data_IF_237653533692
#
_entry.id   IF_237653533692
#
_cell.length_a   1.000
_cell.length_b   1.000
_cell.length_c   1.000
_cell.angle_alpha   90.00
_cell.angle_beta   90.00
_cell.angle_gamma   90.00
#
_symmetry.space_group_name_H-M   'P 1'
#
loop_
_entity.id
_entity.type
_entity.pdbx_description
1 polymer ?
#
# COMPACT_ATOMS: atom_id res chain seq x y z
N UNK A 1 -9.68 -2.00 -33.84
CA UNK A 1 -8.95 -1.09 -33.83
C UNK A 1 -7.57 -1.57 -33.37
N UNK A 2 -6.51 -1.21 -33.76
CA UNK A 2 -4.91 -1.45 -33.36
C UNK A 2 -4.82 -0.32 -33.03
N UNK A 3 -4.20 -0.81 -31.33
CA UNK A 3 -3.89 0.30 -30.27
C UNK A 3 -2.29 0.58 -30.67
N UNK A 4 -1.71 2.11 -30.49
CA UNK A 4 -0.87 3.04 -31.16
C UNK A 4 0.11 2.96 -30.29
N UNK A 5 1.29 1.85 -30.97
CA UNK A 5 2.58 1.64 -29.79
C UNK A 5 3.93 3.03 -30.09
N UNK A 6 3.69 3.60 -29.28
CA UNK A 6 4.79 4.67 -29.22
C UNK A 6 6.16 4.31 -29.33
N UNK A 7 7.35 4.80 -30.06
CA UNK A 7 8.62 4.27 -30.55
C UNK A 7 9.29 5.09 -29.20
N UNK A 8 9.80 3.48 -28.58
CA UNK A 8 10.44 4.15 -27.40
C UNK A 8 12.04 2.97 -27.66
N UNK A 9 13.28 3.98 -26.55
CA UNK A 9 14.27 3.31 -26.74
C UNK A 9 14.46 1.86 -26.02
N UNK A 10 15.60 0.89 -26.62
CA UNK A 10 15.36 -0.31 -26.13
C UNK A 10 15.71 -0.43 -24.89
N UNK A 11 15.46 -1.69 -24.41
CA UNK A 11 15.04 -1.73 -22.71
C UNK A 11 14.67 -0.70 -21.50
N UNK A 12 15.37 0.50 -21.94
CA UNK A 12 15.03 1.52 -21.32
C UNK A 12 13.05 2.17 -21.14
N UNK A 13 12.86 1.73 -22.60
CA UNK A 13 11.49 2.05 -22.95
C UNK A 13 11.14 3.75 -22.75
N UNK A 14 10.66 3.88 -22.12
CA UNK A 14 9.83 5.80 -21.78
C UNK A 14 10.12 5.87 -20.31
N UNK A 15 10.90 4.91 -19.51
CA UNK A 15 11.39 5.19 -18.09
C UNK A 15 11.74 6.32 -17.73
N UNK A 16 12.84 7.30 -18.90
CA UNK A 16 13.33 8.63 -18.36
C UNK A 16 12.30 9.62 -18.01
N UNK A 17 11.67 9.84 -19.37
CA UNK A 17 10.90 10.39 -19.52
C UNK A 17 9.61 10.69 -18.69
N UNK A 18 9.03 9.44 -18.03
CA UNK A 18 7.86 9.00 -17.67
C UNK A 18 8.44 9.40 -15.86
N UNK A 19 9.64 8.94 -15.20
CA UNK A 19 10.28 9.38 -14.26
C UNK A 19 10.19 10.59 -13.87
N UNK A 20 10.60 11.53 -14.23
CA UNK A 20 10.70 12.77 -14.59
C UNK A 20 9.46 13.64 -14.61
N UNK A 21 8.47 13.15 -15.54
CA UNK A 21 7.45 14.26 -15.15
C UNK A 21 6.11 13.47 -16.14
N UNK A 22 6.01 12.11 -15.14
CA UNK A 22 4.71 11.31 -15.74
C UNK A 22 3.91 12.17 -16.51
N UNK A 23 2.83 13.23 -15.63
CA UNK A 23 1.87 13.90 -16.13
C UNK A 23 1.86 14.18 -17.26
N UNK A 24 3.20 15.09 -17.49
CA UNK A 24 3.41 15.80 -18.67
C UNK A 24 3.41 15.01 -20.21
N UNK A 25 4.56 13.93 -19.60
CA UNK A 25 4.73 12.60 -20.61
C UNK A 25 3.18 12.23 -20.95
N UNK A 26 2.29 11.79 -20.23
CA UNK A 26 1.17 11.11 -21.01
C UNK A 26 0.62 12.06 -21.06
N UNK A 27 0.01 13.26 -21.24
CA UNK A 27 -0.35 14.35 -21.89
C UNK A 27 0.10 14.72 -23.09
N UNK A 28 1.36 14.53 -23.51
CA UNK A 28 1.68 15.34 -24.40
C UNK A 28 1.43 13.70 -25.38
N UNK A 29 1.63 12.91 -24.82
CA UNK A 29 1.40 11.17 -25.73
C UNK A 29 -0.37 11.37 -26.34
N UNK A 30 -0.98 11.83 -24.77
CA UNK A 30 -2.44 11.79 -25.60
C UNK A 30 -2.81 12.84 -26.74
N UNK A 31 -2.25 14.15 -26.60
CA UNK A 31 -2.41 14.78 -27.87
C UNK A 31 -1.56 14.10 -29.14
N UNK A 32 -0.92 13.18 -29.01
CA UNK A 32 -0.31 13.16 -30.51
C UNK A 32 -1.08 11.58 -30.83
N UNK A 33 -1.05 10.79 -29.98
CA UNK A 33 -1.70 9.23 -30.47
C UNK A 33 -2.93 9.11 -29.74
N UNK A 34 -3.95 9.88 -28.95
CA UNK A 34 -4.97 9.86 -28.56
C UNK A 34 -5.07 9.49 -27.49
N UNK A 35 -6.67 8.77 -26.83
CA UNK A 35 -6.72 8.84 -25.31
C UNK A 35 -5.93 6.70 -25.15
N UNK A 36 -5.67 6.28 -25.95
CA UNK A 36 -5.60 5.10 -25.99
C UNK A 36 -4.49 4.71 -26.73
N UNK A 37 -3.67 4.04 -25.85
CA UNK A 37 -2.01 3.60 -26.71
C UNK A 37 -1.16 2.86 -25.52
N UNK A 38 -0.09 2.65 -26.57
CA UNK A 38 0.84 1.51 -25.75
C UNK A 38 2.48 2.46 -25.33
N UNK A 39 2.66 1.87 -23.89
CA UNK A 39 4.41 2.52 -23.55
C UNK A 39 4.71 1.36 -23.31
N UNK A 40 6.24 1.37 -23.16
CA UNK A 40 6.85 0.47 -22.40
C UNK A 40 8.09 1.02 -21.33
N UNK A 41 8.32 0.99 -20.06
CA UNK A 41 8.53 1.23 -18.60
C UNK A 41 9.68 0.03 -18.22
N UNK A 42 10.80 0.59 -18.62
CA UNK A 42 11.81 -1.19 -17.94
C UNK A 42 11.13 -2.44 -19.04
N UNK A 43 10.95 -2.22 -20.17
CA UNK A 43 11.08 -3.52 -20.50
C UNK A 43 9.75 -4.25 -20.45
N UNK A 44 8.61 -3.61 -19.70
CA UNK A 44 7.33 -4.11 -19.51
C UNK A 44 6.45 -3.26 -20.49
N UNK A 45 5.43 -3.57 -21.01
CA UNK A 45 4.75 -3.37 -21.75
C UNK A 45 3.22 -2.83 -21.27
N UNK A 46 2.65 -1.48 -20.87
CA UNK A 46 1.30 -0.84 -20.65
C UNK A 46 0.88 -0.40 -21.58
N UNK A 47 -0.60 -0.32 -21.64
CA UNK A 47 -1.56 0.34 -21.98
C UNK A 47 -2.07 1.85 -21.36
N UNK A 48 -1.54 2.69 -21.83
CA UNK A 48 -2.18 4.14 -21.28
C UNK A 48 -3.71 4.26 -21.48
N UNK A 49 -4.82 3.88 -20.47
CA UNK A 49 -6.01 4.37 -20.69
C UNK A 49 -6.51 6.05 -20.19
N UNK A 50 -7.28 6.82 -20.81
CA UNK A 50 -6.96 8.29 -19.95
C UNK A 50 -8.17 9.07 -20.22
N UNK A 51 -9.22 7.98 -20.66
CA UNK A 51 -10.70 8.47 -20.62
C UNK A 51 -11.20 7.91 -19.24
N UNK A 52 -12.19 8.82 -18.30
CA UNK A 52 -13.06 8.70 -17.63
C UNK A 52 -13.64 7.33 -17.59
N UNK A 53 -14.51 6.92 -19.03
CA UNK A 53 -14.90 5.89 -19.48
C UNK A 53 -14.40 4.59 -18.90
N UNK A 54 -13.26 4.04 -19.52
CA UNK A 54 -12.35 3.30 -19.80
C UNK A 54 -11.45 2.86 -18.38
N UNK A 55 -11.72 4.39 -17.22
CA UNK A 55 -11.10 4.17 -16.15
C UNK A 55 -12.08 3.90 -15.23
N UNK A 56 -13.21 4.13 -15.22
CA UNK A 56 -14.80 3.16 -14.69
C UNK A 56 -14.57 1.87 -14.99
N UNK A 57 -14.77 1.43 -16.39
CA UNK A 57 -14.74 0.25 -16.87
C UNK A 57 -13.82 -0.79 -16.14
N UNK A 58 -12.16 -0.53 -15.80
CA UNK A 58 -11.39 -1.15 -15.30
C UNK A 58 -11.45 -1.45 -14.14
N UNK A 59 -12.06 0.11 -13.29
CA UNK A 59 -12.70 -0.20 -11.60
C UNK A 59 -13.47 -1.16 -11.67
N UNK A 60 -14.76 -0.98 -12.22
CA UNK A 60 -15.60 -1.74 -12.33
C UNK A 60 -15.71 -3.23 -12.10
N UNK A 61 -14.73 -3.27 -13.59
CA UNK A 61 -14.20 -5.15 -13.57
C UNK A 61 -15.40 -6.21 -13.65
N UNK A 62 -16.83 -5.74 -14.37
CA UNK A 62 -18.32 -6.47 -14.29
C UNK A 62 -18.30 -7.79 -15.02
N UNK A 63 -16.73 -7.95 -15.39
CA UNK A 63 -16.96 -9.64 -16.31
C UNK A 63 -15.54 -10.40 -15.96
N UNK A 64 -14.87 -9.37 -15.20
CA UNK A 64 -13.68 -9.97 -13.83
C UNK A 64 -12.73 -10.29 -15.22
N UNK A 65 -12.15 -8.99 -15.91
CA UNK A 65 -11.31 -9.28 -17.08
C UNK A 65 -9.72 -8.85 -17.01
N UNK A 66 -9.91 -8.17 -15.38
CA UNK A 66 -8.67 -7.00 -15.52
C UNK A 66 -7.90 -8.33 -13.61
N UNK A 67 -6.51 -8.51 -13.86
CA UNK A 67 -6.18 -9.12 -12.93
C UNK A 67 -5.18 -7.54 -12.01
N UNK A 68 -5.63 -7.43 -11.10
CA UNK A 68 -4.82 -6.53 -10.25
C UNK A 68 -3.38 -7.29 -9.73
N UNK A 69 -2.97 -8.93 -9.38
CA UNK A 69 -2.48 -9.41 -9.11
C UNK A 69 -1.47 -9.46 -10.11
N UNK A 70 -1.37 -9.46 -11.58
CA UNK A 70 -0.60 -9.59 -12.18
C UNK A 70 -0.19 -7.70 -12.58
N UNK A 71 -1.14 -7.16 -12.42
CA UNK A 71 -0.70 -5.89 -12.53
C UNK A 71 0.41 -5.18 -11.74
N UNK A 72 0.42 -5.93 -10.43
CA UNK A 72 1.33 -5.25 -9.23
C UNK A 72 2.39 -5.99 -8.57
N UNK A 73 2.22 -7.32 -9.56
CA UNK A 73 3.51 -8.46 -9.20
C UNK A 73 4.65 -8.22 -9.03
N UNK A 74 5.29 -7.24 -10.12
CA UNK A 74 6.33 -6.49 -10.46
C UNK A 74 6.79 -5.59 -9.46
N UNK A 75 5.84 -5.07 -8.66
CA UNK A 75 6.31 -3.78 -8.08
C UNK A 75 5.87 -4.42 -6.42
N UNK A 76 5.09 -4.76 -6.34
CA UNK A 76 4.88 -5.27 -4.77
C UNK A 76 4.46 -6.77 -4.53
N UNK A 77 4.85 -7.83 -5.46
CA UNK A 77 4.89 -9.28 -5.37
C UNK A 77 6.56 -9.23 -4.34
N UNK A 78 7.35 -9.27 -4.58
CA UNK A 78 8.42 -9.49 -3.61
C UNK A 78 8.38 -8.83 -2.17
N UNK A 79 7.47 -8.37 -1.86
CA UNK A 79 7.58 -6.96 -0.82
C UNK A 79 6.00 -7.77 0.11
N UNK A 80 4.99 -7.51 -0.60
CA UNK A 80 3.78 -7.66 -0.14
C UNK A 80 2.82 -9.07 -0.32
N UNK A 81 3.60 -9.84 -1.25
CA UNK A 81 3.24 -11.93 -1.43
C UNK A 81 2.19 -11.91 -0.20
N UNK A 82 1.07 -12.43 -0.89
CA UNK A 82 -0.43 -12.62 -0.32
C UNK A 82 -1.32 -11.64 -0.02
N UNK A 83 -0.57 -10.32 -0.46
CA UNK A 83 -1.15 -9.07 0.28
C UNK A 83 -2.71 -8.94 -0.81
N UNK A 84 -3.46 -8.25 0.06
CA UNK A 84 -5.31 -8.29 -0.65
C UNK A 84 -4.94 -7.70 -2.61
N UNK A 85 -4.44 -6.91 -2.84
CA UNK A 85 -3.58 -5.97 -3.57
C UNK A 85 -3.40 -7.34 -4.50
N UNK A 86 -2.54 -8.66 -4.44
CA UNK A 86 -1.89 -9.28 -5.14
C UNK A 86 -2.80 -10.72 -5.02
N UNK A 87 -4.60 -10.68 -5.21
CA UNK A 87 -5.12 -11.62 -5.31
C UNK A 87 -6.29 -10.78 -5.96
N UNK A 88 -6.75 -12.02 -6.97
CA UNK A 88 -7.97 -11.29 -8.05
C UNK A 88 -9.35 -12.82 -7.47
N UNK A 89 -10.45 -12.15 -8.55
CA UNK A 89 -12.09 -12.91 -8.47
C UNK A 89 -12.06 -13.53 -7.11
N UNK A 90 -12.55 -14.62 -6.93
CA UNK A 90 -13.09 -15.50 -5.55
C UNK A 90 -11.52 -15.69 -4.89
N UNK A 91 -10.92 -15.17 -4.56
CA UNK A 91 -9.45 -15.21 -3.81
C UNK A 91 -9.60 -13.88 -3.08
N UNK A 92 -9.63 -12.62 -4.27
CA UNK A 92 -9.79 -11.46 -3.44
C UNK A 92 -11.02 -11.46 -2.33
N UNK A 93 -12.25 -11.61 -3.05
CA UNK A 93 -13.72 -11.74 -2.57
C UNK A 93 -13.65 -11.89 -0.82
N UNK A 94 -13.18 -13.58 -1.19
CA UNK A 94 -13.13 -13.98 0.33
C UNK A 94 -12.18 -13.15 1.20
N UNK A 95 -10.98 -12.98 0.86
CA UNK A 95 -9.95 -12.11 1.88
C UNK A 95 -10.63 -10.91 2.06
N UNK A 96 -11.33 -10.21 1.31
CA UNK A 96 -11.69 -8.55 1.51
C UNK A 96 -12.90 -8.66 2.70
N UNK A 97 -14.22 -10.21 2.14
CA UNK A 97 -15.02 -10.42 3.48
C UNK A 97 -14.12 -10.73 4.54
N UNK A 98 -13.47 -11.03 4.99
CA UNK A 98 -12.68 -11.30 6.46
C UNK A 98 -12.34 -9.71 6.85
N UNK A 99 -12.12 -8.92 6.03
CA UNK A 99 -11.38 -7.49 6.61
C UNK A 99 -13.24 -6.47 6.21
N UNK A 100 -13.96 -6.73 6.32
CA UNK A 100 -15.03 -6.04 6.24
C UNK A 100 -15.79 -5.97 7.40
N UNK A 101 -16.10 -6.80 8.34
CA UNK A 101 -16.15 -7.27 9.52
C UNK A 101 -15.36 -5.94 10.49
N UNK A 102 -13.99 -5.83 10.67
CA UNK A 102 -12.96 -4.90 11.04
C UNK A 102 -13.83 -3.26 10.78
N UNK A 103 -14.33 -3.27 9.35
CA UNK A 103 -14.79 -1.63 9.09
C UNK A 103 -16.29 -1.13 9.07
N UNK A 104 -16.93 -2.33 9.69
CA UNK A 104 -18.66 -2.23 10.76
C UNK A 104 -18.09 -0.99 11.51
N UNK A 105 -19.75 -0.26 11.04
CA UNK A 105 -19.89 1.03 11.86
C UNK A 105 -19.66 0.93 13.37
N UNK A 106 -20.03 -0.04 14.04
CA UNK A 106 -19.53 -0.23 15.61
C UNK A 106 -17.86 -0.47 15.66
N UNK A 107 -17.34 -0.99 14.90
CA UNK A 107 -16.07 -1.36 15.01
C UNK A 107 -15.04 -0.11 14.57
N UNK A 108 -15.52 1.27 13.60
CA UNK A 108 -15.20 2.45 13.76
C UNK A 108 -15.54 2.99 14.91
N UNK A 109 -16.49 3.16 15.53
CA UNK A 109 -16.98 4.19 16.89
C UNK A 109 -15.68 3.48 17.88
N UNK A 110 -15.74 2.84 18.02
CA UNK A 110 -14.81 1.59 18.89
C UNK A 110 -13.43 2.50 18.56
N UNK A 111 -13.05 2.56 17.41
CA UNK A 111 -11.93 3.28 16.97
C UNK A 111 -11.88 4.71 17.24
N UNK A 112 -12.42 5.60 17.18
CA UNK A 112 -12.71 6.95 18.16
C UNK A 112 -12.45 7.41 18.92
N UNK A 113 -12.59 6.24 19.87
CA UNK A 113 -12.35 6.43 21.21
C UNK A 113 -10.88 6.18 21.84
N UNK A 114 -10.27 5.88 20.64
CA UNK A 114 -8.40 5.14 20.55
C UNK A 114 -8.31 6.68 19.70
N UNK A 115 -8.41 7.18 18.50
CA UNK A 115 -7.48 8.34 18.14
C UNK A 115 -8.28 9.75 18.81
N UNK A 116 -9.26 9.83 19.37
CA UNK A 116 -9.69 10.57 19.69
C UNK A 116 -8.31 11.66 20.76
N UNK A 117 -7.72 10.71 21.97
CA UNK A 117 -6.69 11.29 22.53
C UNK A 117 -5.55 11.56 22.22
N UNK A 118 -5.31 10.47 20.59
CA UNK A 118 -3.99 10.71 20.02
C UNK A 118 -3.98 11.70 19.22
N UNK A 119 -5.27 12.75 18.41
CA UNK A 119 -5.68 13.97 18.21
C UNK A 119 -4.87 14.91 19.17
N UNK A 120 -5.72 14.97 20.09
CA UNK A 120 -5.68 15.86 20.99
C UNK A 120 -4.20 16.37 21.66
N UNK A 121 -3.31 15.03 21.78
CA UNK A 121 -2.13 15.35 22.20
C UNK A 121 -0.99 15.72 20.71
N UNK A 122 -1.07 15.64 20.07
CA UNK A 122 -0.51 16.12 18.91
C UNK A 122 -0.90 16.95 18.72
N UNK A 123 -2.53 18.01 19.01
CA UNK A 123 -2.63 19.06 18.87
C UNK A 123 -1.94 20.41 19.72
N UNK A 124 -2.26 19.79 20.82
CA UNK A 124 -1.03 20.32 22.18
C UNK A 124 0.29 20.20 21.69
N UNK A 125 0.99 19.27 21.50
CA UNK A 125 2.52 19.17 20.65
C UNK A 125 2.95 20.42 19.95
N UNK A 126 1.91 20.43 18.63
CA UNK A 126 2.02 21.29 17.94
C UNK A 126 2.01 22.88 18.53
N UNK A 127 1.14 23.35 19.26
CA UNK A 127 1.11 24.39 19.96
C UNK A 127 2.03 25.14 20.59
N UNK A 128 2.87 24.01 21.34
CA UNK A 128 3.73 23.54 21.87
C UNK A 128 4.95 24.44 20.97
N UNK A 129 5.33 23.36 20.02
CA UNK A 129 6.51 23.67 19.11
C UNK A 129 6.96 24.93 18.48
N UNK A 130 5.40 25.92 18.38
CA UNK A 130 5.46 27.10 17.47
C UNK A 130 5.66 27.03 16.06
N UNK A 131 6.84 26.19 15.52
CA UNK A 131 6.64 26.10 14.26
C UNK A 131 7.02 24.69 13.88
N UNK A 132 6.35 23.95 12.91
CA UNK A 132 6.32 22.74 12.10
C UNK A 132 5.99 22.18 11.21
N UNK A 133 7.30 21.31 10.48
CA UNK A 133 6.28 20.93 9.36
C UNK A 133 5.26 20.24 9.11
N UNK A 134 4.09 20.32 8.76
CA UNK A 134 2.92 20.18 8.22
C UNK A 134 2.77 18.70 8.24
N UNK A 135 3.47 18.26 7.11
CA UNK A 135 3.35 17.27 5.93
C UNK A 135 4.22 15.87 6.97
N UNK A 136 5.47 16.24 7.50
CA UNK A 136 6.10 15.16 8.67
C UNK A 136 4.87 15.02 9.50
N UNK A 137 4.69 16.18 10.23
CA UNK A 137 3.75 16.09 11.34
C UNK A 137 2.55 15.07 11.30
N UNK A 138 1.58 15.55 10.00
CA UNK A 138 0.57 14.67 9.92
C UNK A 138 0.97 13.26 9.31
N UNK A 139 1.91 13.15 8.59
CA UNK A 139 2.10 11.64 8.16
C UNK A 139 2.75 10.38 9.65
N UNK A 140 3.65 11.62 10.96
CA UNK A 140 3.95 10.75 12.03
C UNK A 140 2.38 10.28 12.59
N UNK A 141 1.40 11.47 13.26
CA UNK A 141 0.13 11.23 13.44
C UNK A 141 -0.48 10.41 12.89
N UNK A 142 -0.43 9.92 11.36
CA UNK A 142 -1.94 8.63 10.85
C UNK A 142 -0.76 7.47 11.12
N UNK A 143 0.23 7.40 11.83
CA UNK A 143 1.30 6.20 11.41
C UNK A 143 0.83 5.91 13.40
N UNK A 144 0.87 7.18 13.76
CA UNK A 144 0.85 6.45 15.13
C UNK A 144 -0.76 5.89 15.65
N UNK A 145 -1.63 6.40 15.13
CA UNK A 145 -2.91 6.50 15.00
C UNK A 145 -2.84 4.66 14.26
N UNK A 146 -2.21 4.50 13.24
CA UNK A 146 -2.59 3.22 12.24
C UNK A 146 -2.30 2.03 13.32
N UNK A 147 -0.92 2.76 14.79
CA UNK A 147 -0.15 1.39 15.22
C UNK A 147 -0.85 1.36 16.41
N UNK A 148 -1.67 2.18 16.87
CA UNK A 148 -2.26 2.40 18.01
C UNK A 148 -3.98 1.39 17.64
N UNK A 149 -4.94 1.26 16.22
CA UNK A 149 -5.58 0.62 16.12
C UNK A 149 -4.95 -0.66 15.86
N UNK A 150 -4.04 -1.13 15.38
CA UNK A 150 -3.46 -2.48 15.15
C UNK A 150 -2.80 -3.01 16.46
N UNK A 151 -2.33 -1.93 17.20
CA UNK A 151 -1.87 -2.78 18.74
C UNK A 151 -1.67 -1.48 19.86
N UNK A 152 -2.55 -1.81 20.34
CA UNK A 152 -3.07 -0.72 21.79
C UNK A 152 -1.73 -0.55 22.77
N UNK A 153 -0.75 -1.45 22.63
CA UNK A 153 0.22 -0.82 23.76
C UNK A 153 2.03 -0.66 23.11
N UNK A 154 1.93 0.22 21.98
CA UNK A 154 3.45 -0.31 21.58
C UNK A 154 4.23 1.30 21.80
N UNK A 155 4.99 0.89 22.30
CA UNK A 155 6.39 1.96 23.08
C UNK A 155 7.00 3.13 22.08
N UNK A 156 7.26 4.38 21.97
CA UNK A 156 7.47 4.99 21.76
C UNK A 156 8.91 4.41 20.74
N UNK A 157 10.00 4.02 21.45
CA UNK A 157 10.96 3.14 20.91
C UNK A 157 10.68 1.79 19.60
N UNK A 158 9.45 1.65 20.18
CA UNK A 158 9.33 0.64 19.02
C UNK A 158 8.51 0.89 17.88
N UNK A 159 7.88 1.97 18.34
CA UNK A 159 6.58 2.71 16.90
C UNK A 159 8.26 3.19 16.35
N UNK A 160 9.04 3.93 16.97
CA UNK A 160 10.00 4.45 15.34
C UNK A 160 10.97 3.77 14.89
N UNK A 161 11.26 2.30 15.28
CA UNK A 161 11.50 0.96 14.77
C UNK A 161 10.59 0.19 13.65
N UNK A 162 9.37 0.76 13.47
CA UNK A 162 8.31 -0.16 13.09
C UNK A 162 8.25 0.66 12.11
N UNK A 163 7.95 2.02 11.98
CA UNK A 163 8.26 3.25 11.20
C UNK A 163 8.84 2.81 9.99
N UNK A 164 10.07 2.85 10.22
CA UNK A 164 11.41 2.76 9.92
C UNK A 164 11.13 1.37 8.36
N UNK A 165 10.99 0.52 9.38
CA UNK A 165 10.86 -0.76 8.71
C UNK A 165 9.54 -0.66 8.01
N UNK A 166 8.05 -0.25 8.24
CA UNK A 166 7.60 0.21 7.29
C UNK A 166 7.96 1.31 5.93
N UNK A 167 8.47 2.03 6.15
CA UNK A 167 9.03 2.60 5.48
C UNK A 167 10.23 2.14 4.70
N UNK A 168 10.89 1.26 4.80
CA UNK A 168 11.97 0.67 3.90
C UNK A 168 11.20 -0.29 2.81
N UNK A 169 10.13 -1.36 3.76
CA UNK A 169 9.45 -1.89 2.68
C UNK A 169 8.35 -1.37 1.38
N UNK A 170 8.19 0.00 2.19
CA UNK A 170 7.06 0.66 0.53
C UNK A 170 8.73 0.85 -0.19
N UNK A 171 9.36 1.70 0.54
CA UNK A 171 10.53 2.08 -0.23
C UNK A 171 10.70 1.17 -1.11
N UNK A 172 10.79 -0.31 -1.27
CA UNK A 172 11.39 -1.69 -1.98
C UNK A 172 10.27 -1.73 -2.90
N UNK A 173 9.07 -1.43 -2.69
CA UNK A 173 8.09 -1.56 -3.87
C UNK A 173 8.43 -0.80 -4.87
N UNK A 174 8.72 0.00 -4.71
CA UNK A 174 9.43 1.60 -6.14
C UNK A 174 10.62 1.65 -6.30
N UNK A 175 11.06 0.31 -5.81
CA UNK A 175 12.61 0.70 -6.56
C UNK A 175 12.82 0.32 -7.73
N UNK A 176 14.05 1.00 -8.75
CA UNK A 176 14.50 1.06 -10.14
C UNK A 176 15.23 -0.35 -10.07
N UNK A 177 16.03 -0.68 -8.97
CA UNK A 177 16.72 -2.36 -8.80
C UNK A 177 16.07 -2.99 -8.24
N UNK A 178 15.12 -4.17 -8.79
CA UNK A 178 14.84 -5.23 -8.25
C UNK A 178 15.40 -6.32 -7.64
N UNK A 179 16.66 -6.60 -7.87
CA UNK A 179 17.55 -7.54 -6.97
C UNK A 179 17.99 -7.13 -5.78
N UNK A 180 18.49 -7.92 -5.04
CA UNK A 180 18.51 -7.56 -3.48
C UNK A 180 20.21 -7.62 -3.09
N UNK A 181 20.40 -6.75 -4.19
CA UNK A 181 21.99 -7.02 -4.03
C UNK A 181 22.01 -5.55 -3.00
N UNK A 182 23.44 -6.01 -1.93
CA UNK A 182 24.02 -5.16 -0.86
C UNK A 182 23.66 -3.80 -1.52
N UNK A 183 23.26 -2.44 0.00
CA UNK A 183 23.02 -1.92 0.18
C UNK A 183 21.76 -1.47 -0.95
N UNK A 184 21.11 -2.06 -2.00
CA UNK A 184 19.89 -1.66 -2.12
C UNK A 184 18.73 -1.41 -1.46
N UNK A 185 17.76 -0.78 -1.84
CA UNK A 185 16.40 -0.51 -0.93
C UNK A 185 15.82 -1.82 -1.32
N UNK A 186 15.91 -2.64 -2.26
CA UNK A 186 14.85 -4.17 -2.23
C UNK A 186 15.73 -4.59 -1.50
N UNK A 187 16.86 -4.97 -1.03
CA UNK A 187 17.68 -5.88 -0.14
C UNK A 187 16.66 -5.14 1.66
N UNK A 188 16.93 -3.77 1.77
CA UNK A 188 16.23 -3.33 2.77
C UNK A 188 15.06 -3.79 2.90
N UNK A 189 13.95 -3.51 1.92
CA UNK A 189 12.64 -3.81 2.45
C UNK A 189 12.26 -5.53 2.31
N UNK A 190 12.86 -6.41 1.93
CA UNK A 190 12.79 -7.69 2.30
C UNK A 190 13.01 -8.05 3.67
N UNK A 191 14.55 -7.52 4.59
CA UNK A 191 14.80 -7.72 5.32
C UNK A 191 13.89 -6.84 6.36
N UNK A 192 13.33 -5.82 6.18
CA UNK A 192 12.03 -5.27 6.93
C UNK A 192 10.88 -5.98 7.30
N UNK A 193 10.42 -6.73 5.97
CA UNK A 193 9.28 -7.33 5.57
C UNK A 193 9.33 -8.80 6.66
N UNK A 194 10.83 -9.80 6.52
CA UNK A 194 10.77 -10.73 6.78
C UNK A 194 10.56 -10.19 8.64
N UNK A 195 11.00 -8.75 9.69
CA UNK A 195 10.93 -8.62 10.72
C UNK A 195 9.68 -7.83 10.94
N UNK A 196 8.83 -7.59 10.16
CA UNK A 196 7.40 -7.24 10.49
C UNK A 196 6.60 -8.48 10.18
N UNK A 197 6.59 -9.60 9.44
CA UNK A 197 6.16 -10.91 9.67
C UNK A 197 6.12 -11.17 10.69
N UNK A 198 7.80 -11.53 11.51
CA UNK A 198 8.21 -12.39 12.59
C UNK A 198 7.10 -11.58 13.61
N UNK A 199 7.19 -10.23 13.82
CA UNK A 199 6.82 -9.21 14.86
C UNK A 199 5.12 -9.40 14.72
N UNK A 200 4.63 -9.29 13.84
CA UNK A 200 3.10 -10.17 13.49
C UNK A 200 2.17 -11.23 13.80
N UNK A 201 3.81 -12.08 13.86
CA UNK A 201 3.19 -13.30 14.12
C UNK A 201 3.46 -13.50 15.46
N UNK A 202 4.27 -12.76 16.21
CA UNK A 202 4.38 -12.97 17.58
C UNK A 202 3.88 -12.53 18.20
N UNK A 203 2.95 -11.23 17.76
CA UNK A 203 1.94 -10.56 18.38
C UNK A 203 0.32 -11.17 18.14
N UNK A 204 -0.16 -11.99 16.99
CA UNK A 204 -0.82 -12.76 17.08
C UNK A 204 -1.02 -13.75 17.87
N UNK A 205 -0.10 -14.17 18.03
CA UNK A 205 0.35 -15.40 19.40
C UNK A 205 0.08 -15.12 20.37
N UNK A 206 0.07 -13.82 21.00
CA UNK A 206 -0.64 -13.32 22.36
C UNK A 206 -1.87 -13.02 22.40
N UNK A 207 -2.85 -12.90 21.14
CA UNK A 207 -3.90 -12.51 21.22
C UNK A 207 -4.75 -13.57 21.83
N UNK A 208 -5.85 -13.18 23.04
CA UNK A 208 -6.82 -14.45 23.59
C UNK A 208 -8.15 -13.73 22.88
N UNK A 209 -9.20 -14.65 23.48
CA UNK A 209 -10.58 -14.11 23.42
C UNK A 209 -11.15 -12.80 24.38
N UNK A 210 -9.94 -12.63 25.09
CA UNK A 210 -10.10 -11.29 26.36
C UNK A 210 -9.19 -10.41 25.89
N UNK A 211 -8.53 -10.12 24.61
CA UNK A 211 -7.89 -9.51 23.94
C UNK A 211 -8.64 -8.21 23.89
N UNK A 212 -8.69 -6.83 24.22
CA UNK A 212 -8.78 -5.44 23.83
C UNK A 212 -9.32 -5.40 22.64
N UNK A 213 -10.04 -5.40 21.88
CA UNK A 213 -11.05 -4.87 20.48
C UNK A 213 -10.05 -4.21 19.63
N UNK A 214 -8.61 -5.22 19.16
CA UNK A 214 -7.93 -4.16 17.81
C UNK A 214 -8.31 -4.90 16.80
N UNK A 215 -8.10 -4.05 15.60
CA UNK A 215 -8.08 -4.19 14.16
C UNK A 215 -7.76 -5.42 14.25
N UNK A 216 -6.32 -5.60 14.28
CA UNK A 216 -5.83 -6.84 14.56
C UNK A 216 -5.85 -8.27 15.30
N UNK A 217 -6.28 -8.13 16.51
CA UNK A 217 -6.95 -9.21 17.62
C UNK A 217 -8.43 -9.10 16.46
N UNK A 218 -9.32 -8.32 16.04
CA UNK A 218 -10.20 -8.75 15.02
C UNK A 218 -9.80 -9.52 14.06
N UNK A 219 -8.94 -9.28 13.19
CA UNK A 219 -8.16 -9.90 12.17
C UNK A 219 -7.98 -11.45 12.39
N UNK A 220 -7.19 -11.86 13.64
CA UNK A 220 -6.56 -13.08 13.64
C UNK A 220 -8.01 -13.77 14.39
N UNK A 221 -8.40 -13.09 15.12
CA UNK A 221 -9.84 -14.28 15.71
C UNK A 221 -10.89 -14.67 14.64
N UNK A 222 -11.21 -14.00 13.56
CA UNK A 222 -12.05 -13.73 12.29
C UNK A 222 -11.24 -15.42 11.48
N UNK A 223 -10.07 -15.25 11.24
CA UNK A 223 -9.29 -16.39 10.47
C UNK A 223 -9.07 -17.73 11.99
N UNK A 224 -9.24 -17.79 12.61
CA UNK A 224 -9.42 -18.81 13.89
C UNK A 224 -10.92 -19.38 13.73
N UNK A 225 -11.95 -18.71 13.20
CA UNK A 225 -13.40 -19.35 13.02
C UNK A 225 -13.45 -20.52 11.91
N UNK A 226 -12.63 -20.15 10.75
CA UNK A 226 -12.51 -20.64 9.40
C UNK A 226 -11.77 -22.10 9.73
N UNK A 227 -11.41 -22.91 10.43
CA UNK A 227 -10.63 -23.94 10.73
C UNK A 227 -11.52 -25.19 11.53
#
# INVERSE_FOLDING_TARGET
MTVPVIPSLPIIGHSLPFQRNALKFTSEMQKKYGDVFQISLLNEKFIALLTPEATKDIFLDKDDLFSSKEGWAVSLGPTFENGLMLRDFDDHKYHRTLLQDSFRHDAIHGYLEIIQPIINQWVENLKKAGSFNLYQSVKQLMFDISLSLFFLDVKPDESEKLNKLFMDSIASATSAIRWPLPFTKMKKGLKAREFLLDYFESKAGLINNESKKTLFAELVNTNKGDG
#
